data_IF_190604875507
#
_entry.id   IF_190604875507
#
_cell.length_a   1.000
_cell.length_b   1.000
_cell.length_c   1.000
_cell.angle_alpha   90.00
_cell.angle_beta   90.00
_cell.angle_gamma   90.00
#
_symmetry.space_group_name_H-M   'P 1'
#
loop_
_entity.id
_entity.type
_entity.pdbx_description
1 polymer ?
#
# COMPACT_ATOMS: atom_id res chain seq x y z
N UNK A 1 -1.37 21.12 32.12
CA UNK A 1 -0.66 20.15 32.72
C UNK A 1 0.37 20.87 33.28
N UNK A 2 1.71 20.84 33.17
CA UNK A 2 3.04 21.51 34.03
C UNK A 2 2.48 23.27 34.05
N UNK A 3 2.13 24.06 33.57
CA UNK A 3 1.45 25.50 33.95
C UNK A 3 0.37 25.09 35.22
N UNK A 4 -0.27 24.34 35.43
CA UNK A 4 -1.84 24.12 36.07
C UNK A 4 -1.19 23.67 37.30
N UNK A 5 0.00 22.89 37.35
CA UNK A 5 0.16 22.07 38.48
C UNK A 5 1.47 23.05 39.42
N UNK A 6 1.98 23.76 38.93
CA UNK A 6 2.61 25.15 39.52
C UNK A 6 1.95 26.22 39.37
N UNK A 7 0.63 26.67 39.22
CA UNK A 7 -0.31 27.75 39.32
C UNK A 7 0.11 28.65 38.66
N UNK A 8 1.12 29.02 37.52
CA UNK A 8 1.98 29.84 37.31
C UNK A 8 0.92 31.31 36.82
N UNK A 9 1.29 32.44 36.95
CA UNK A 9 0.66 33.35 36.58
C UNK A 9 0.70 33.85 35.09
N UNK A 10 0.41 34.66 34.13
CA UNK A 10 -0.05 34.57 32.89
C UNK A 10 2.22 35.14 32.62
N UNK A 11 1.84 35.79 33.63
CA UNK A 11 3.59 36.56 33.21
C UNK A 11 4.67 35.55 32.99
N UNK A 12 4.45 34.58 34.26
CA UNK A 12 5.56 33.49 34.28
C UNK A 12 5.27 32.15 33.40
N UNK A 13 4.00 32.39 32.43
CA UNK A 13 3.59 31.67 31.66
C UNK A 13 4.01 31.92 30.25
N UNK A 14 3.79 33.15 30.16
CA UNK A 14 4.75 33.67 29.02
C UNK A 14 6.39 33.90 28.75
N UNK A 15 6.79 34.34 30.00
CA UNK A 15 8.69 33.74 30.08
C UNK A 15 8.53 32.49 29.73
N UNK A 16 8.37 31.40 30.45
CA UNK A 16 8.55 29.89 29.99
C UNK A 16 8.54 29.76 28.68
N UNK A 17 7.16 30.29 28.45
CA UNK A 17 6.64 29.44 26.68
C UNK A 17 7.76 30.34 26.19
N UNK A 18 7.95 31.95 25.69
CA UNK A 18 9.10 32.15 24.84
C UNK A 18 10.60 31.66 25.32
N UNK A 19 10.90 31.15 26.56
CA UNK A 19 12.27 30.41 26.58
C UNK A 19 12.08 29.17 25.88
N UNK A 20 11.08 28.35 25.86
CA UNK A 20 10.85 27.52 25.15
C UNK A 20 10.93 27.20 23.68
N UNK A 21 10.57 28.05 23.52
CA UNK A 21 10.85 28.42 21.59
C UNK A 21 11.88 28.10 21.24
N UNK A 22 12.25 27.32 20.09
CA UNK A 22 13.36 27.48 19.35
C UNK A 22 12.94 27.16 17.61
N UNK A 23 14.48 27.64 17.21
CA UNK A 23 14.24 27.77 15.75
C UNK A 23 13.33 28.78 15.00
N UNK A 24 12.93 28.45 13.92
CA UNK A 24 11.57 29.07 13.62
C UNK A 24 10.52 30.26 14.22
N UNK A 25 10.37 29.47 15.24
CA UNK A 25 9.32 29.70 16.44
C UNK A 25 9.96 30.40 17.48
N UNK A 26 11.35 31.08 17.41
CA UNK A 26 11.92 31.77 18.28
C UNK A 26 11.83 33.18 17.43
N UNK A 27 12.11 33.15 16.19
CA UNK A 27 11.70 34.21 15.07
C UNK A 27 10.36 35.22 15.25
N UNK A 28 9.60 34.50 16.08
CA UNK A 28 8.41 35.16 16.63
C UNK A 28 8.57 36.10 17.59
N UNK A 29 9.46 36.05 18.48
CA UNK A 29 9.92 36.83 19.17
C UNK A 29 10.56 38.45 18.64
N UNK A 30 11.01 37.89 17.92
CA UNK A 30 11.34 39.09 17.55
C UNK A 30 11.07 40.13 16.86
N UNK A 31 9.59 39.73 16.55
CA UNK A 31 9.04 39.89 15.65
C UNK A 31 7.76 41.06 16.23
N UNK A 32 7.29 40.22 17.68
CA UNK A 32 6.34 41.05 18.82
C UNK A 32 7.05 42.16 19.32
N UNK A 33 6.44 42.97 19.89
CA UNK A 33 6.87 43.82 20.85
C UNK A 33 7.31 43.71 22.29
N UNK A 34 8.17 44.22 22.82
CA UNK A 34 8.35 43.51 24.45
C UNK A 34 7.30 43.29 25.39
N UNK A 35 6.15 44.30 25.16
CA UNK A 35 4.90 43.97 26.02
C UNK A 35 3.90 42.93 25.56
N UNK A 36 3.84 42.80 24.49
CA UNK A 36 2.93 41.72 24.13
C UNK A 36 3.70 39.92 23.81
N UNK A 37 5.13 39.95 24.19
CA UNK A 37 6.12 39.21 24.55
C UNK A 37 5.42 38.55 26.20
N UNK A 38 5.27 39.23 27.23
CA UNK A 38 5.08 39.33 28.08
C UNK A 38 3.52 38.80 28.38
N UNK A 39 2.87 38.91 27.44
CA UNK A 39 1.34 38.61 27.76
C UNK A 39 0.96 37.02 27.25
N UNK A 40 0.95 36.13 28.12
CA UNK A 40 0.54 34.58 27.65
C UNK A 40 -0.28 34.56 26.44
N UNK A 41 -1.35 35.25 26.11
CA UNK A 41 -2.42 35.29 25.49
C UNK A 41 -1.95 36.12 23.75
N UNK A 42 -1.35 36.86 23.68
CA UNK A 42 -1.17 37.57 22.56
C UNK A 42 0.37 36.70 21.89
N UNK A 43 1.03 35.95 23.05
CA UNK A 43 2.20 35.22 22.45
C UNK A 43 1.75 34.03 21.81
N UNK A 44 0.44 33.25 22.04
CA UNK A 44 -0.21 32.13 21.82
C UNK A 44 -0.70 32.72 20.32
N UNK A 45 -1.61 33.70 20.44
CA UNK A 45 -2.18 34.21 19.29
C UNK A 45 -0.96 34.68 18.08
N UNK A 46 0.35 35.01 18.41
CA UNK A 46 1.03 35.43 16.97
C UNK A 46 1.72 33.98 16.91
N UNK A 47 1.58 32.90 17.81
CA UNK A 47 2.29 31.75 17.67
C UNK A 47 1.09 30.98 16.42
N UNK A 48 -0.18 30.85 16.96
CA UNK A 48 -1.03 30.57 16.48
C UNK A 48 -1.49 31.15 15.07
N UNK A 49 -1.44 32.48 14.84
CA UNK A 49 -1.37 33.00 13.39
C UNK A 49 -0.36 32.63 12.17
N UNK A 50 0.98 32.14 13.04
CA UNK A 50 1.97 31.93 11.98
C UNK A 50 2.08 30.28 12.00
N UNK A 51 2.05 29.92 13.07
CA UNK A 51 2.10 28.30 13.30
C UNK A 51 0.28 27.63 13.03
N UNK A 52 -0.17 27.98 13.40
CA UNK A 52 -1.57 27.40 13.66
C UNK A 52 -2.05 26.77 12.21
N UNK A 53 -3.10 26.03 12.80
CA UNK A 53 -4.04 25.17 12.18
C UNK A 53 -4.72 25.65 10.70
N UNK A 54 -5.17 26.83 10.55
CA UNK A 54 -5.84 27.94 9.67
C UNK A 54 -4.64 27.39 8.25
N UNK A 55 -3.56 28.00 8.49
CA UNK A 55 -2.60 28.15 7.29
C UNK A 55 -2.20 26.65 7.07
N UNK A 56 -2.43 25.63 8.00
CA UNK A 56 -1.79 24.49 7.56
C UNK A 56 -3.19 23.43 7.12
N UNK A 57 -4.12 23.68 7.02
CA UNK A 57 -5.73 22.78 6.75
C UNK A 57 -6.14 22.67 5.83
N UNK A 58 -5.78 23.91 4.54
CA UNK A 58 -5.64 23.90 3.05
C UNK A 58 -4.87 22.74 2.73
N UNK A 59 -3.75 22.47 3.14
CA UNK A 59 -2.52 21.93 2.50
C UNK A 59 -2.95 20.24 3.27
N UNK A 60 -3.41 20.28 4.44
CA UNK A 60 -3.88 18.94 5.12
C UNK A 60 -5.44 18.10 4.24
N UNK A 61 -6.69 19.13 3.85
CA UNK A 61 -7.16 18.83 2.88
C UNK A 61 -6.44 18.53 1.57
N UNK A 62 -5.99 18.93 0.79
CA UNK A 62 -4.67 18.60 -0.53
C UNK A 62 -4.15 17.32 0.04
N UNK A 63 -3.77 16.93 0.78
CA UNK A 63 -2.82 15.88 1.66
C UNK A 63 -3.85 14.87 1.44
N UNK A 64 -5.19 15.13 2.17
CA UNK A 64 -6.37 14.01 2.43
C UNK A 64 -6.82 13.49 1.50
N UNK A 65 -7.05 14.89 0.09
CA UNK A 65 -7.79 14.40 -1.20
C UNK A 65 -6.83 13.21 -2.04
N UNK A 66 -5.57 13.43 -1.80
CA UNK A 66 -4.46 12.57 -2.58
C UNK A 66 -4.10 11.50 -1.71
N UNK A 67 -4.55 11.48 -0.92
CA UNK A 67 -4.42 10.11 -0.33
C UNK A 67 -4.77 8.56 -0.96
N UNK A 68 -4.16 8.06 -1.19
CA UNK A 68 -4.10 6.58 -1.77
C UNK A 68 -3.44 5.41 -0.93
N UNK A 69 -4.18 3.84 -0.56
CA UNK A 69 -3.43 3.16 -0.19
C UNK A 69 -1.64 2.58 -0.92
N UNK A 70 -0.89 3.09 0.30
CA UNK A 70 0.76 2.64 -0.85
C UNK A 70 0.64 1.00 -0.81
N UNK A 71 1.37 0.41 -1.68
CA UNK A 71 2.05 -0.70 -2.30
C UNK A 71 2.52 -1.24 -0.83
N UNK A 72 1.86 -2.61 -0.01
CA UNK A 72 2.08 -3.26 1.14
C UNK A 72 1.44 -2.46 2.27
N UNK A 73 0.67 -0.88 2.43
CA UNK A 73 0.23 -0.91 3.32
C UNK A 73 -0.91 -1.81 3.99
N UNK A 74 -1.07 -1.39 5.49
CA UNK A 74 -2.05 -2.65 5.73
C UNK A 74 -3.01 -1.63 5.79
N UNK A 75 -4.48 -1.93 5.96
CA UNK A 75 -5.85 -1.33 6.13
C UNK A 75 -5.86 -0.19 7.58
N UNK A 76 -5.38 -0.77 8.63
CA UNK A 76 -5.41 -0.32 9.88
C UNK A 76 -4.57 1.25 9.78
N UNK A 77 -3.67 1.04 9.42
CA UNK A 77 -2.60 1.89 9.51
C UNK A 77 -2.94 2.93 8.20
N UNK A 78 -3.43 3.09 7.12
CA UNK A 78 -4.09 3.59 6.05
C UNK A 78 -4.87 4.56 6.86
N UNK A 79 -6.10 3.40 7.73
CA UNK A 79 -7.04 4.10 8.54
C UNK A 79 -6.73 5.15 9.17
N UNK A 80 -5.66 4.66 10.24
CA UNK A 80 -4.98 5.76 11.48
C UNK A 80 -4.72 7.42 10.76
N UNK A 81 -4.41 6.85 9.60
CA UNK A 81 -4.07 7.67 8.94
C UNK A 81 -4.14 9.20 8.40
N UNK A 82 -5.61 8.36 7.20
CA UNK A 82 -6.60 9.29 7.09
C UNK A 82 -7.37 9.87 8.25
N UNK A 83 -7.54 8.85 9.64
CA UNK A 83 -8.39 9.64 10.67
C UNK A 83 -7.39 10.90 11.18
N UNK A 84 -6.12 10.56 11.03
CA UNK A 84 -5.41 11.96 11.92
C UNK A 84 -5.26 12.92 10.69
N UNK A 85 -5.13 13.05 9.05
CA UNK A 85 -5.17 13.65 8.62
C UNK A 85 -6.75 14.25 7.99
N UNK A 86 -7.61 13.88 8.60
CA UNK A 86 -9.43 14.77 8.82
C UNK A 86 -9.41 15.05 9.87
N UNK A 87 -8.33 14.89 11.00
CA UNK A 87 -8.26 15.98 12.38
C UNK A 87 -7.88 17.20 11.88
N UNK A 88 -6.67 17.13 11.12
CA UNK A 88 -5.58 18.20 10.76
C UNK A 88 -6.22 18.96 9.56
N UNK A 89 -7.16 18.68 9.19
CA UNK A 89 -8.05 19.25 7.80
C UNK A 89 -9.26 20.35 8.24
N UNK A 90 -10.02 19.49 9.23
CA UNK A 90 -11.07 19.98 9.89
C UNK A 90 -11.23 19.99 11.52
N UNK A 91 -10.23 21.23 12.34
CA UNK A 91 -10.15 21.07 13.66
C UNK A 91 -11.18 21.57 14.26
N UNK A 92 -11.99 22.36 13.47
CA UNK A 92 -13.27 22.99 13.88
C UNK A 92 -14.50 21.95 13.65
N UNK A 93 -14.54 21.06 12.88
CA UNK A 93 -15.38 19.81 12.78
C UNK A 93 -15.49 19.29 14.11
N UNK A 94 -17.10 18.58 14.40
CA UNK A 94 -18.03 17.81 15.29
C UNK A 94 -17.11 16.39 15.28
N UNK A 95 -16.98 15.79 16.03
CA UNK A 95 -16.15 14.04 15.97
C UNK A 95 -17.04 13.62 15.35
N UNK A 96 -18.23 13.76 15.14
CA UNK A 96 -19.28 13.09 14.71
C UNK A 96 -18.83 13.08 12.84
N UNK A 97 -18.99 14.27 12.53
CA UNK A 97 -18.55 14.96 11.06
C UNK A 97 -17.15 14.62 10.66
N UNK A 98 -16.11 14.72 11.78
CA UNK A 98 -14.91 14.23 11.36
C UNK A 98 -14.87 12.32 11.08
N UNK A 99 -15.39 11.51 11.58
CA UNK A 99 -15.50 10.34 12.12
C UNK A 99 -16.14 10.14 10.23
N UNK A 100 -17.41 10.35 9.91
CA UNK A 100 -18.25 10.64 8.55
C UNK A 100 -16.81 10.57 7.54
N UNK A 101 -16.04 11.75 8.04
CA UNK A 101 -15.10 12.16 6.74
C UNK A 101 -14.26 11.47 6.72
N UNK A 102 -13.95 11.11 7.74
CA UNK A 102 -12.37 9.67 7.40
C UNK A 102 -12.94 8.46 7.15
N UNK A 103 -14.33 8.03 7.16
CA UNK A 103 -14.79 7.03 6.78
C UNK A 103 -14.66 6.63 5.10
N UNK A 104 -15.69 8.07 4.62
CA UNK A 104 -15.69 8.84 3.33
C UNK A 104 -14.46 8.69 2.57
N UNK A 105 -13.78 9.02 2.88
CA UNK A 105 -12.27 9.37 2.36
C UNK A 105 -11.42 7.87 2.36
N UNK A 106 -11.62 6.89 3.46
CA UNK A 106 -11.20 5.60 3.78
C UNK A 106 -11.07 4.96 2.60
N UNK A 107 -12.89 4.64 2.30
CA UNK A 107 -12.94 4.27 1.39
C UNK A 107 -12.71 4.47 -0.20
N UNK A 108 -12.81 5.48 -0.50
CA UNK A 108 -11.90 6.40 -1.46
C UNK A 108 -10.74 6.02 -1.67
N UNK A 109 -9.53 5.97 -0.26
CA UNK A 109 -8.35 5.73 -0.39
C UNK A 109 -8.16 4.09 -0.48
N UNK A 110 -9.35 3.26 -0.68
CA UNK A 110 -8.61 1.59 -1.53
C UNK A 110 -8.74 1.56 -2.65
N UNK A 111 -7.35 0.94 -2.64
CA UNK A 111 -6.87 1.36 -4.62
C UNK A 111 -7.96 -0.11 -5.44
N UNK A 112 -8.46 -1.46 -4.83
CA UNK A 112 -9.30 -2.24 -4.93
C UNK A 112 -10.64 -2.14 -5.68
N UNK A 113 -11.01 -1.96 -7.09
CA UNK A 113 -12.67 -1.50 -7.09
C UNK A 113 -13.55 -2.46 -6.23
N UNK A 114 -13.34 -4.09 -6.35
CA UNK A 114 -14.04 -4.93 -5.60
C UNK A 114 -13.92 -4.51 -3.94
N UNK A 115 -12.82 -4.87 -3.42
CA UNK A 115 -12.50 -4.10 -2.00
C UNK A 115 -13.68 -3.25 -1.80
N UNK A 116 -13.38 -1.45 -2.45
CA UNK A 116 -14.37 -0.53 -2.54
C UNK A 116 -15.89 -0.78 -2.61
N UNK A 117 -16.00 -1.70 -3.40
CA UNK A 117 -17.56 -1.85 -3.59
C UNK A 117 -17.75 -2.54 -2.39
N UNK A 118 -17.32 -3.44 -1.93
CA UNK A 118 -17.81 -4.43 -1.07
C UNK A 118 -18.10 -3.42 0.34
N UNK A 119 -17.29 -2.82 0.40
CA UNK A 119 -17.16 -1.81 1.97
C UNK A 119 -18.78 -0.93 1.84
N UNK A 120 -18.14 -0.60 0.43
CA UNK A 120 -19.66 0.51 0.43
C UNK A 120 -21.16 -0.48 0.45
N UNK A 121 -21.29 -1.57 -0.09
CA UNK A 121 -22.23 -2.53 0.43
C UNK A 121 -22.71 -3.26 1.74
N UNK A 122 -21.78 -2.65 3.00
CA UNK A 122 -21.84 -3.12 4.09
C UNK A 122 -22.52 -1.75 5.01
N UNK A 123 -22.36 -0.57 4.31
CA UNK A 123 -23.38 1.11 4.64
C UNK A 123 -22.36 0.94 6.29
N UNK A 124 -21.16 1.25 6.38
CA UNK A 124 -20.59 1.44 7.26
C UNK A 124 -21.07 3.18 7.50
N UNK A 125 -21.48 3.07 8.94
CA UNK A 125 -21.61 4.50 9.59
C UNK A 125 -20.40 4.85 10.25
N UNK A 126 -19.66 4.17 10.75
CA UNK A 126 -18.01 4.89 10.95
C UNK A 126 -17.07 4.36 10.68
N UNK A 127 -16.25 5.23 10.82
CA UNK A 127 -14.62 4.60 10.13
C UNK A 127 -14.27 2.95 10.68
N UNK A 128 -14.25 3.21 11.85
CA UNK A 128 -14.15 1.64 12.76
C UNK A 128 -14.79 0.44 12.26
N UNK A 129 -16.20 0.95 11.91
CA UNK A 129 -17.07 -0.38 10.64
C UNK A 129 -16.70 -0.49 9.41
N UNK A 130 -16.17 0.83 8.67
CA UNK A 130 -15.61 0.60 7.44
C UNK A 130 -14.13 -0.37 7.70
N UNK A 131 -13.42 -0.06 8.42
CA UNK A 131 -12.10 -0.86 8.82
C UNK A 131 -12.44 -2.13 8.89
N UNK A 132 -13.36 -2.45 9.65
CA UNK A 132 -14.03 -3.92 9.92
C UNK A 132 -14.10 -4.80 8.63
N UNK A 133 -15.20 -3.94 8.06
CA UNK A 133 -15.78 -4.69 6.55
C UNK A 133 -14.67 -4.61 5.72
N UNK A 134 -13.73 -3.88 5.54
CA UNK A 134 -12.57 -3.60 4.62
C UNK A 134 -12.07 -5.25 5.02
N UNK A 135 -11.38 -5.63 6.60
CA UNK A 135 -10.57 -6.34 6.90
C UNK A 135 -11.35 -7.53 6.74
N UNK A 136 -12.69 -7.98 6.43
CA UNK A 136 -13.12 -9.19 6.48
C UNK A 136 -13.14 -9.33 5.03
N UNK A 137 -13.63 -8.62 4.20
CA UNK A 137 -13.44 -8.76 2.56
C UNK A 137 -12.07 -8.96 1.93
N UNK A 138 -11.01 -8.82 2.49
CA UNK A 138 -9.93 -8.77 1.95
C UNK A 138 -8.94 -10.11 2.37
N UNK A 139 -9.49 -10.11 3.71
CA UNK A 139 -9.33 -12.30 4.35
C UNK A 139 -10.27 -13.04 3.50
N UNK A 140 -11.72 -12.56 2.86
CA UNK A 140 -12.17 -13.23 2.36
C UNK A 140 -11.47 -13.42 0.54
N UNK A 141 -11.11 -12.29 0.03
CA UNK A 141 -10.16 -12.61 -0.93
C UNK A 141 -9.25 -13.16 -0.63
N UNK A 142 -8.21 -12.79 0.20
CA UNK A 142 -7.02 -13.88 0.45
C UNK A 142 -7.09 -15.46 0.29
N UNK A 143 -8.61 -15.48 0.79
CA UNK A 143 -8.95 -17.07 0.84
C UNK A 143 -9.47 -17.47 0.10
N UNK A 144 -10.22 -16.73 -1.32
CA UNK A 144 -11.06 -16.92 -2.37
C UNK A 144 -9.80 -17.17 -3.78
N UNK A 145 -8.51 -16.15 -3.27
CA UNK A 145 -7.45 -16.22 -4.44
C UNK A 145 -6.94 -17.67 -4.04
N UNK A 146 -6.83 -18.16 -2.52
CA UNK A 146 -6.23 -19.22 -2.44
C UNK A 146 -7.27 -20.58 -2.95
N UNK A 147 -8.36 -20.51 -2.98
CA UNK A 147 -9.19 -21.55 -3.43
C UNK A 147 -9.29 -21.78 -4.89
N UNK A 148 -9.29 -20.05 -5.58
CA UNK A 148 -9.03 -20.53 -6.90
C UNK A 148 -7.95 -20.67 -7.71
N UNK A 149 -6.86 -21.22 -7.15
CA UNK A 149 -5.60 -21.78 -6.82
C UNK A 149 -6.25 -23.19 -7.20
N UNK A 150 -5.99 -23.94 -8.55
CA UNK A 150 -6.36 -25.08 -8.99
C UNK A 150 -6.18 -26.23 -8.43
N UNK A 151 -6.92 -26.77 -7.54
CA UNK A 151 -6.94 -28.17 -6.99
C UNK A 151 -5.34 -28.54 -7.28
N UNK A 152 -4.51 -28.88 -6.73
CA UNK A 152 -3.48 -29.86 -6.62
C UNK A 152 -3.40 -30.71 -8.30
N UNK A 153 -2.77 -30.28 -8.80
CA UNK A 153 -2.83 -31.68 -10.01
C UNK A 153 -0.66 -31.86 -9.57
N UNK A 154 -1.41 -32.86 -8.65
CA UNK A 154 -0.10 -33.99 -8.32
C UNK A 154 0.71 -34.32 -9.77
N UNK A 155 1.46 -33.81 -10.54
CA UNK A 155 2.19 -34.10 -11.12
C UNK A 155 3.73 -34.85 -10.77
N UNK A 156 3.44 -36.17 -11.13
CA UNK A 156 4.46 -37.38 -10.57
C UNK A 156 5.68 -37.18 -12.01
N UNK A 157 6.56 -36.45 -12.20
CA UNK A 157 7.72 -36.58 -12.78
C UNK A 157 8.15 -38.21 -12.76
N UNK A 158 8.26 -38.70 -13.91
CA UNK A 158 8.73 -40.20 -14.68
C UNK A 158 9.90 -39.92 -15.65
N UNK A 159 10.83 -39.54 -15.28
CA UNK A 159 12.66 -39.50 -16.24
C UNK A 159 12.67 -39.85 -17.20
N UNK A 160 12.34 -39.19 -18.64
CA UNK A 160 13.17 -40.12 -19.94
C UNK A 160 13.64 -39.07 -20.44
N UNK A 161 15.70 -38.98 -21.03
CA UNK A 161 16.19 -38.52 -21.64
C UNK A 161 15.61 -38.36 -22.67
N UNK A 162 16.08 -37.34 -23.84
CA UNK A 162 16.76 -37.38 -24.85
C UNK A 162 16.63 -35.03 -25.18
N UNK A 163 17.87 -34.55 -25.41
CA UNK A 163 18.05 -34.13 -26.92
C UNK A 163 17.41 -33.40 -27.43
N UNK A 164 17.89 -32.07 -27.56
CA UNK A 164 18.46 -31.55 -29.36
C UNK A 164 17.79 -30.03 -29.47
N UNK A 165 18.45 -28.85 -29.38
CA UNK A 165 18.12 -27.61 -30.18
C UNK A 165 17.11 -27.25 -30.78
N UNK A 166 16.39 -26.14 -31.45
CA UNK A 166 16.53 -25.45 -32.32
C UNK A 166 15.85 -24.20 -31.93
N UNK A 167 16.12 -22.72 -32.93
CA UNK A 167 16.01 -21.98 -32.72
C UNK A 167 14.31 -21.84 -33.15
N UNK A 168 13.27 -21.05 -32.48
CA UNK A 168 12.12 -21.00 -32.81
C UNK A 168 11.63 -19.18 -33.21
N UNK A 169 11.36 -18.53 -34.81
CA UNK A 169 10.59 -17.84 -35.31
C UNK A 169 9.54 -18.29 -35.74
N UNK A 170 8.34 -17.57 -35.16
CA UNK A 170 7.09 -17.61 -35.44
C UNK A 170 6.21 -19.00 -34.87
N UNK A 171 6.83 -19.43 -33.69
CA UNK A 171 5.76 -20.88 -33.14
C UNK A 171 4.82 -19.61 -31.93
N UNK A 172 4.09 -20.29 -31.12
CA UNK A 172 3.16 -20.27 -30.37
C UNK A 172 4.23 -20.38 -28.93
N UNK A 173 5.22 -19.84 -28.33
CA UNK A 173 6.37 -19.71 -27.37
C UNK A 173 5.46 -19.47 -25.73
N UNK A 174 5.35 -20.61 -25.49
CA UNK A 174 4.72 -21.01 -23.78
C UNK A 174 5.45 -20.42 -22.57
N UNK A 175 5.15 -19.14 -22.09
CA UNK A 175 5.83 -18.97 -21.02
C UNK A 175 5.62 -19.27 -19.06
N UNK A 176 6.18 -19.22 -18.58
CA UNK A 176 6.00 -19.46 -17.12
C UNK A 176 6.46 -18.83 -16.18
N UNK A 177 6.28 -18.04 -15.33
CA UNK A 177 7.20 -17.43 -14.45
C UNK A 177 7.24 -17.96 -13.32
N UNK A 178 8.94 -17.06 -13.07
CA UNK A 178 9.50 -18.08 -11.82
C UNK A 178 9.19 -17.90 -10.69
N UNK A 179 8.83 -17.01 -10.40
CA UNK A 179 7.78 -16.96 -8.89
C UNK A 179 6.61 -18.57 -9.02
N UNK A 180 5.93 -18.87 -10.20
CA UNK A 180 5.10 -19.89 -9.85
C UNK A 180 6.23 -21.53 -10.12
N UNK A 181 7.32 -21.43 -10.34
CA UNK A 181 8.20 -23.05 -10.05
C UNK A 181 8.71 -22.87 -8.95
N UNK A 182 8.75 -21.61 -7.42
CA UNK A 182 9.55 -21.44 -6.63
C UNK A 182 8.11 -23.14 -5.32
N UNK A 183 6.59 -22.21 -5.69
CA UNK A 183 5.92 -22.93 -5.46
C UNK A 183 5.91 -24.38 -5.34
N UNK A 184 6.60 -25.00 -6.68
CA UNK A 184 6.55 -26.27 -6.38
C UNK A 184 7.05 -26.71 -5.13
N UNK A 185 6.42 -28.38 -4.72
CA UNK A 185 7.07 -29.17 -3.67
C UNK A 185 8.31 -29.44 -4.23
N UNK A 186 9.80 -29.51 -3.49
CA UNK A 186 10.61 -29.26 -3.40
C UNK A 186 11.02 -31.26 -3.57
N UNK A 187 10.37 -32.29 -3.18
CA UNK A 187 10.10 -33.42 -3.74
C UNK A 187 9.99 -33.35 -5.24
N UNK A 188 9.64 -32.74 -6.13
CA UNK A 188 9.56 -32.56 -7.35
C UNK A 188 10.54 -31.42 -7.85
N UNK A 189 11.78 -31.20 -7.59
CA UNK A 189 12.98 -30.50 -8.28
C UNK A 189 12.98 -30.36 -9.92
N UNK A 190 12.25 -29.55 -10.46
CA UNK A 190 11.96 -29.20 -11.79
C UNK A 190 13.31 -28.72 -12.26
N UNK A 191 13.67 -29.60 -13.07
CA UNK A 191 15.29 -29.40 -13.75
C UNK A 191 15.06 -28.16 -15.20
N UNK A 192 15.19 -27.05 -14.63
CA UNK A 192 15.42 -26.44 -15.97
C UNK A 192 16.80 -26.55 -16.40
N UNK A 193 16.58 -26.50 -17.62
CA UNK A 193 17.85 -26.52 -18.75
C UNK A 193 17.96 -24.64 -18.91
N UNK A 194 19.53 -24.08 -18.53
CA UNK A 194 19.76 -22.98 -18.06
C UNK A 194 19.76 -22.82 -19.76
N UNK A 195 19.29 -21.72 -20.46
CA UNK A 195 19.39 -21.30 -21.82
C UNK A 195 20.00 -20.01 -22.10
N UNK A 196 20.80 -19.53 -22.73
CA UNK A 196 21.09 -18.04 -22.72
C UNK A 196 20.46 -17.50 -23.67
N UNK A 197 19.25 -17.40 -23.88
CA UNK A 197 18.68 -16.70 -25.01
C UNK A 197 17.64 -15.10 -23.75
N UNK A 198 17.18 -14.90 -24.99
CA UNK A 198 16.18 -13.70 -24.20
C UNK A 198 14.53 -13.39 -25.55
N UNK A 199 13.45 -12.84 -24.48
CA UNK A 199 12.21 -12.94 -24.93
C UNK A 199 13.05 -10.91 -25.30
N UNK A 200 11.93 -10.43 -26.73
CA UNK A 200 11.89 -9.62 -26.68
C UNK A 200 9.69 -9.15 -26.49
N UNK A 201 10.06 -8.01 -25.52
CA UNK A 201 8.43 -7.73 -25.36
C UNK A 201 7.73 -6.90 -26.74
N UNK A 202 6.37 -6.55 -26.62
CA UNK A 202 5.77 -5.41 -27.79
C UNK A 202 6.30 -3.79 -27.54
N UNK A 203 6.88 -3.90 -25.89
CA UNK A 203 7.58 -2.49 -25.64
C UNK A 203 8.86 -2.68 -26.13
N UNK A 204 9.48 -3.29 -27.26
CA UNK A 204 11.10 -2.88 -27.03
C UNK A 204 11.73 -3.54 -26.87
N UNK A 205 11.37 -3.88 -24.72
CA UNK A 205 12.23 -4.45 -23.95
C UNK A 205 12.82 -5.90 -24.15
N UNK A 206 13.90 -5.74 -23.45
CA UNK A 206 14.28 -7.56 -23.77
C UNK A 206 14.35 -8.14 -22.22
N UNK A 207 13.98 -9.46 -22.14
CA UNK A 207 13.61 -10.08 -20.72
C UNK A 207 14.58 -11.54 -20.82
N UNK A 208 15.80 -11.74 -19.80
CA UNK A 208 16.50 -12.75 -20.02
C UNK A 208 15.63 -14.35 -19.90
N UNK A 209 15.74 -15.18 -21.02
CA UNK A 209 14.94 -16.14 -20.18
C UNK A 209 15.87 -17.47 -19.72
N UNK A 210 15.63 -17.72 -18.50
CA UNK A 210 16.52 -18.52 -17.33
C UNK A 210 16.61 -19.92 -17.61
N UNK A 211 15.42 -20.68 -18.14
CA UNK A 211 15.56 -21.83 -18.92
C UNK A 211 14.60 -22.19 -19.84
N UNK A 212 14.79 -23.65 -20.02
CA UNK A 212 13.69 -24.20 -20.78
C UNK A 212 13.14 -25.40 -19.63
N UNK A 213 11.63 -25.62 -19.69
CA UNK A 213 10.85 -26.45 -18.88
C UNK A 213 10.50 -27.50 -19.72
N UNK A 214 10.60 -28.77 -20.17
CA UNK A 214 10.06 -29.81 -20.83
C UNK A 214 8.77 -30.57 -19.60
N UNK A 215 7.86 -30.06 -19.83
CA UNK A 215 6.41 -30.81 -18.67
C UNK A 215 5.48 -31.24 -19.62
N UNK A 216 4.97 -32.46 -19.14
CA UNK A 216 3.67 -32.77 -19.10
C UNK A 216 2.41 -32.09 -18.92
N UNK A 217 1.69 -31.90 -19.52
CA UNK A 217 0.26 -31.45 -19.60
C UNK A 217 -0.82 -31.50 -19.88
N UNK A 218 -1.44 -32.42 -18.34
CA UNK A 218 -3.07 -33.19 -18.77
C UNK A 218 -4.29 -32.28 -19.31
N UNK A 219 -4.62 -31.88 -20.26
CA UNK A 219 -5.80 -31.62 -21.09
C UNK A 219 -6.18 -32.80 -21.24
N UNK A 220 -7.81 -32.74 -20.98
CA UNK A 220 -8.92 -33.64 -21.21
C UNK A 220 -8.71 -34.94 -21.20
N UNK A 221 -7.66 -35.17 -19.49
CA UNK A 221 -7.09 -36.64 -19.35
C UNK A 221 -6.27 -37.34 -20.57
N UNK A 222 -5.68 -36.42 -21.15
CA UNK A 222 -4.89 -36.52 -22.22
C UNK A 222 -3.79 -36.12 -21.84
N UNK A 223 -2.35 -36.61 -21.68
CA UNK A 223 -0.95 -35.87 -21.64
C UNK A 223 -0.18 -35.40 -22.66
N UNK A 224 -0.28 -34.47 -22.57
CA UNK A 224 0.51 -33.96 -23.61
C UNK A 224 1.81 -33.49 -23.22
N UNK A 225 3.18 -33.73 -23.75
CA UNK A 225 4.21 -32.73 -23.43
C UNK A 225 4.69 -31.74 -23.89
N UNK A 226 4.79 -30.57 -23.33
CA UNK A 226 4.88 -29.21 -23.93
C UNK A 226 6.17 -28.90 -23.45
N UNK A 227 6.42 -27.80 -24.04
CA UNK A 227 8.17 -27.13 -23.99
C UNK A 227 7.76 -25.70 -23.08
N UNK A 228 8.40 -25.34 -22.11
CA UNK A 228 8.00 -23.56 -21.27
C UNK A 228 9.29 -23.12 -21.32
N UNK A 229 8.85 -21.89 -21.35
CA UNK A 229 10.05 -21.19 -21.18
C UNK A 229 9.72 -20.34 -19.62
N UNK A 230 10.93 -20.24 -19.20
CA UNK A 230 11.45 -20.04 -17.61
C UNK A 230 11.27 -18.34 -17.81
N UNK A 231 11.11 -17.31 -17.83
CA UNK A 231 11.02 -15.91 -17.00
C UNK A 231 11.23 -15.25 -15.83
N UNK A 232 11.34 -13.92 -15.77
CA UNK A 232 10.95 -13.09 -14.53
C UNK A 232 10.52 -12.44 -15.43
N UNK A 233 8.70 -12.72 -15.35
CA UNK A 233 7.67 -11.93 -15.53
C UNK A 233 6.33 -11.88 -14.38
N UNK A 234 6.01 -10.19 -14.37
CA UNK A 234 5.28 -9.80 -13.63
C UNK A 234 3.84 -10.39 -13.95
N UNK A 235 3.28 -11.55 -14.20
CA UNK A 235 2.36 -12.02 -14.40
C UNK A 235 2.66 -13.20 -14.11
N UNK A 236 1.21 -13.51 -13.11
CA UNK A 236 1.21 -15.03 -12.55
C UNK A 236 0.44 -16.07 -13.74
N UNK A 237 0.42 -15.79 -14.91
CA UNK A 237 -0.27 -16.73 -15.86
C UNK A 237 1.28 -17.33 -16.78
N UNK A 238 0.67 -18.07 -17.36
CA UNK A 238 1.18 -19.03 -19.12
C UNK A 238 0.48 -17.87 -20.03
N UNK A 239 1.80 -17.55 -20.72
CA UNK A 239 1.56 -16.86 -21.89
C UNK A 239 1.93 -17.62 -22.55
N UNK A 240 1.09 -18.19 -23.92
CA UNK A 240 0.69 -18.83 -25.48
C UNK A 240 1.15 -18.39 -26.49
#
# INVERSE_FOLDING_TARGET
MVAELHRWSGGVKAMCLAASLRGDAQAILADLEAEKRRNYTNLVDAISSRFGPARQTELRRIQLRNRGRKKGETIPDLAQDVKRLTRFAYPGASSHLQDQLSRDHFVDCLEEPELRLGVHQTRPKTLEEAVQAALEIEAFYTVERQRNFPLRKTVRVLHSDQGMTNTLAGANVSVLSRTFLLEFPEEKQVNCTEVNNKMSLADGKSVPLHGLLEAGVNIDGNLVQHKFWVADIDVECILG
#
